data_IF_185402431029
#
_entry.id   IF_185402431029
#
_cell.length_a   1.000
_cell.length_b   1.000
_cell.length_c   1.000
_cell.angle_alpha   90.00
_cell.angle_beta   90.00
_cell.angle_gamma   90.00
#
_symmetry.space_group_name_H-M   'P 1'
#
loop_
_entity.id
_entity.type
_entity.pdbx_description
1 polymer ?
#
# COMPACT_ATOMS: atom_id res chain seq x y z
N UNK A 1 -8.30 23.39 19.17
CA UNK A 1 -6.79 23.35 19.09
C UNK A 1 -6.81 21.63 17.65
N UNK A 2 -7.43 21.09 17.96
CA UNK A 2 -7.38 19.84 16.90
C UNK A 2 -8.10 19.54 15.78
N UNK A 3 -8.24 21.00 15.47
CA UNK A 3 -9.20 20.75 13.98
C UNK A 3 -7.99 21.44 13.46
N UNK A 4 -6.65 22.29 13.85
CA UNK A 4 -5.87 22.74 13.25
C UNK A 4 -4.70 21.51 12.53
N UNK A 5 -4.63 20.46 12.84
CA UNK A 5 -4.24 19.29 13.17
C UNK A 5 -4.23 18.80 11.99
N UNK A 6 -5.86 19.25 11.18
CA UNK A 6 -6.19 18.22 10.13
C UNK A 6 -5.76 19.07 8.93
N UNK A 7 -5.04 20.49 8.82
CA UNK A 7 -3.95 20.47 7.69
C UNK A 7 -2.66 20.30 7.76
N UNK A 8 -2.06 19.77 9.13
CA UNK A 8 -0.86 18.59 8.18
C UNK A 8 -0.72 17.79 7.91
N UNK A 9 -1.89 16.64 7.48
CA UNK A 9 -2.32 15.63 6.91
C UNK A 9 -1.69 15.33 5.85
N UNK A 10 -2.38 16.48 4.87
CA UNK A 10 -2.40 16.69 3.75
C UNK A 10 -0.46 17.03 2.68
N UNK A 11 0.32 17.97 3.78
CA UNK A 11 1.41 17.68 3.84
C UNK A 11 2.34 16.60 3.90
N UNK A 12 1.54 15.75 4.94
CA UNK A 12 2.33 14.29 5.22
C UNK A 12 2.45 13.37 4.51
N UNK A 13 1.43 13.54 3.97
CA UNK A 13 1.32 12.03 2.89
C UNK A 13 1.76 12.67 1.53
N UNK A 14 2.34 13.90 1.25
CA UNK A 14 3.16 14.68 -0.04
C UNK A 14 4.38 14.28 0.09
N UNK A 15 4.94 14.60 1.22
CA UNK A 15 6.08 14.57 1.56
C UNK A 15 6.77 12.70 1.59
N UNK A 16 5.72 12.11 2.12
CA UNK A 16 6.43 10.67 2.34
C UNK A 16 6.73 10.17 0.61
N UNK A 17 6.37 10.46 -0.10
CA UNK A 17 6.65 9.74 -1.58
C UNK A 17 7.40 10.59 -2.25
N UNK A 18 8.22 11.69 -1.49
CA UNK A 18 9.71 12.17 -1.96
C UNK A 18 10.64 11.28 -1.24
N UNK A 19 10.77 10.75 -0.28
CA UNK A 19 11.84 10.09 0.35
C UNK A 19 12.25 8.44 -0.17
N UNK A 20 10.83 8.43 -0.80
CA UNK A 20 10.70 7.04 -1.28
C UNK A 20 11.93 7.15 -2.61
N UNK A 21 11.76 7.99 -3.04
CA UNK A 21 13.03 8.48 -4.26
C UNK A 21 14.63 8.49 -4.43
N UNK A 22 14.87 8.54 -2.78
CA UNK A 22 16.16 8.75 -2.67
C UNK A 22 16.71 7.56 -2.18
N UNK A 23 16.40 6.47 -1.68
CA UNK A 23 16.55 5.12 -1.52
C UNK A 23 17.03 4.13 -2.60
N UNK A 24 16.65 4.75 -3.90
CA UNK A 24 17.09 3.96 -5.27
C UNK A 24 18.44 3.86 -5.75
N UNK A 25 19.48 5.16 -4.85
CA UNK A 25 20.65 4.81 -5.43
C UNK A 25 22.13 4.04 -4.88
N UNK A 26 21.38 3.49 -3.49
CA UNK A 26 22.48 2.89 -2.42
C UNK A 26 22.60 1.73 -3.18
N UNK A 27 22.06 0.93 -3.39
CA UNK A 27 21.89 -0.72 -3.92
C UNK A 27 22.58 -1.03 -5.46
N UNK A 28 23.30 -0.64 -5.94
CA UNK A 28 24.01 -0.69 -7.58
C UNK A 28 25.23 -0.99 -6.62
N UNK A 29 25.86 -0.29 -5.73
CA UNK A 29 27.23 -0.45 -5.15
C UNK A 29 27.50 -1.74 -4.91
N UNK A 30 26.62 -2.22 -3.91
CA UNK A 30 27.08 -3.70 -3.18
C UNK A 30 27.31 -5.23 -4.16
N UNK A 31 26.27 -4.90 -5.51
CA UNK A 31 26.45 -6.48 -5.94
C UNK A 31 27.54 -6.59 -6.95
N UNK A 32 28.62 -5.09 -6.96
CA UNK A 32 29.91 -5.24 -7.88
C UNK A 32 31.23 -6.06 -7.10
N UNK A 33 30.54 -6.11 -5.39
CA UNK A 33 32.13 -6.22 -4.87
C UNK A 33 31.70 -7.87 -4.60
N UNK A 34 30.62 -8.75 -4.84
CA UNK A 34 30.72 -9.93 -4.62
C UNK A 34 31.72 -10.97 -5.27
N UNK A 35 31.71 -10.27 -6.91
CA UNK A 35 31.62 -11.10 -8.14
C UNK A 35 33.12 -11.31 -8.02
N UNK A 36 33.92 -10.39 -7.70
CA UNK A 36 35.59 -10.70 -7.72
C UNK A 36 35.98 -11.45 -7.01
N UNK A 37 35.07 -12.26 -5.51
CA UNK A 37 35.80 -13.15 -4.63
C UNK A 37 35.61 -14.23 -4.72
N UNK A 38 34.47 -14.81 -5.68
CA UNK A 38 34.41 -16.07 -6.43
C UNK A 38 35.30 -16.69 -7.19
N UNK A 39 35.91 -15.66 -7.60
CA UNK A 39 37.43 -15.95 -8.92
C UNK A 39 38.27 -15.86 -8.29
N UNK A 40 38.42 -16.05 -6.77
CA UNK A 40 39.88 -16.12 -6.12
C UNK A 40 40.24 -17.67 -5.69
N UNK A 41 38.73 -18.54 -5.68
CA UNK A 41 38.86 -19.59 -4.70
C UNK A 41 39.11 -20.63 -5.80
N UNK A 42 38.66 -20.69 -7.28
CA UNK A 42 38.98 -21.71 -8.20
C UNK A 42 40.21 -21.79 -8.34
N UNK A 43 41.04 -20.86 -8.51
CA UNK A 43 42.65 -20.91 -8.75
C UNK A 43 43.02 -22.55 -7.97
N UNK A 44 42.83 -22.23 -6.32
CA UNK A 44 43.63 -23.06 -5.46
C UNK A 44 43.87 -24.32 -5.29
N UNK A 45 42.52 -25.39 -6.15
CA UNK A 45 42.38 -26.80 -5.76
C UNK A 45 43.19 -27.65 -6.54
N UNK A 46 43.67 -27.36 -7.65
CA UNK A 46 44.16 -28.32 -8.58
C UNK A 46 45.91 -28.59 -7.95
N UNK A 47 45.85 -29.70 -7.31
CA UNK A 47 47.25 -30.02 -7.22
C UNK A 47 47.67 -31.36 -6.16
N UNK A 48 48.05 -32.48 -6.98
CA UNK A 48 49.38 -33.85 -6.26
C UNK A 48 48.36 -35.32 -5.80
N UNK A 49 49.42 -35.91 -5.79
CA UNK A 49 49.56 -37.97 -5.10
C UNK A 49 50.43 -38.76 -5.40
N UNK A 50 51.32 -39.33 -5.91
CA UNK A 50 50.52 -41.23 -5.64
C UNK A 50 51.40 -42.13 -5.11
N UNK A 51 51.37 -43.37 -4.40
CA UNK A 51 51.51 -44.56 -4.58
C UNK A 51 53.09 -44.93 -3.68
N UNK A 52 54.28 -45.62 -3.39
CA UNK A 52 53.54 -47.25 -3.85
C UNK A 52 54.52 -48.28 -3.67
N UNK A 53 54.64 -49.51 -2.66
CA UNK A 53 54.47 -50.95 -3.15
C UNK A 53 56.21 -51.50 -3.55
N UNK A 54 56.55 -52.31 -2.25
CA UNK A 54 56.92 -54.31 -2.90
C UNK A 54 58.25 -54.04 -3.33
N UNK A 55 59.07 -55.00 -3.18
CA UNK A 55 58.77 -56.96 -2.42
C UNK A 55 60.36 -57.61 -2.37
N UNK A 56 60.31 -58.83 -2.04
CA UNK A 56 60.56 -60.53 -2.42
C UNK A 56 62.29 -60.20 -1.77
N UNK A 57 62.55 -61.98 -1.73
CA UNK A 57 62.74 -63.17 -1.34
C UNK A 57 62.83 -63.67 -2.52
N UNK A 58 63.72 -65.14 -2.26
CA UNK A 58 64.41 -65.68 -1.14
C UNK A 58 65.14 -66.53 -1.78
N UNK A 59 66.63 -67.19 -1.30
CA UNK A 59 67.49 -68.38 -1.39
C UNK A 59 66.88 -69.55 -1.57
N UNK A 60 67.03 -70.42 -2.46
CA UNK A 60 65.64 -71.10 -2.51
C UNK A 60 66.28 -72.84 -2.61
N UNK A 61 65.10 -74.18 -2.25
CA UNK A 61 65.37 -74.90 -2.92
C UNK A 61 66.44 -76.52 -2.46
N UNK A 62 67.31 -76.20 -1.77
CA UNK A 62 68.33 -77.42 -1.50
C UNK A 62 68.58 -77.14 -0.23
N UNK A 63 68.92 -76.07 0.45
CA UNK A 63 68.29 -76.16 1.67
C UNK A 63 66.77 -76.22 2.05
N UNK A 64 66.34 -77.66 1.47
CA UNK A 64 65.64 -77.56 0.15
C UNK A 64 64.71 -78.66 0.48
N UNK A 65 64.85 -80.08 1.07
CA UNK A 65 64.05 -80.90 1.12
C UNK A 65 64.22 -81.91 2.71
N UNK A 66 64.91 -82.10 3.58
CA UNK A 66 65.06 -81.49 4.92
C UNK A 66 64.60 -80.47 5.15
N UNK A 67 64.78 -79.37 4.60
CA UNK A 67 63.50 -78.10 4.63
C UNK A 67 62.65 -78.53 4.15
N UNK A 68 61.76 -78.98 3.17
CA UNK A 68 60.49 -79.86 3.01
C UNK A 68 60.19 -81.00 3.70
N UNK A 69 60.74 -80.71 4.84
CA UNK A 69 60.21 -82.16 6.37
C UNK A 69 60.44 -81.31 7.29
N UNK A 70 61.40 -80.40 7.53
CA UNK A 70 61.02 -78.95 8.89
C UNK A 70 60.15 -78.50 8.37
N UNK A 71 60.04 -77.58 7.31
CA UNK A 71 59.53 -77.43 6.65
C UNK A 71 57.88 -77.44 5.52
N UNK A 72 57.70 -78.92 6.09
CA UNK A 72 56.74 -79.41 5.84
C UNK A 72 55.90 -79.03 7.68
N UNK A 73 57.11 -79.40 8.93
CA UNK A 73 56.34 -79.00 9.53
C UNK A 73 56.48 -77.99 10.28
N UNK A 74 57.33 -77.34 9.84
CA UNK A 74 57.13 -75.56 9.32
C UNK A 74 55.71 -75.11 8.38
N UNK A 75 55.85 -75.59 7.25
CA UNK A 75 54.80 -75.27 6.62
C UNK A 75 53.54 -75.80 7.83
N UNK A 76 53.26 -76.31 8.53
CA UNK A 76 51.86 -77.29 8.95
C UNK A 76 51.53 -76.18 10.29
N UNK A 77 52.89 -75.52 11.04
CA UNK A 77 52.73 -74.80 11.76
C UNK A 77 52.77 -73.18 11.52
N UNK A 78 53.20 -72.72 10.04
CA UNK A 78 52.91 -71.83 9.36
C UNK A 78 51.82 -71.45 8.86
N UNK A 79 51.35 -72.74 8.49
CA UNK A 79 49.77 -72.73 8.20
C UNK A 79 48.64 -72.62 9.59
N UNK A 80 49.53 -73.58 10.06
CA UNK A 80 48.16 -73.26 11.67
C UNK A 80 48.57 -71.47 11.71
N UNK A 81 49.52 -71.08 11.78
CA UNK A 81 50.08 -69.77 12.59
C UNK A 81 49.23 -68.95 11.10
N UNK A 82 48.83 -69.13 9.84
CA UNK A 82 48.46 -68.10 8.73
C UNK A 82 47.22 -68.26 9.05
N UNK A 83 46.74 -69.50 9.44
CA UNK A 83 45.24 -69.77 9.36
C UNK A 83 44.50 -69.50 10.98
N UNK A 84 45.36 -68.98 12.10
CA UNK A 84 45.45 -68.21 13.07
C UNK A 84 45.54 -66.94 12.83
N UNK A 85 46.53 -66.43 12.11
CA UNK A 85 46.66 -65.17 11.63
C UNK A 85 45.12 -64.38 10.47
N UNK A 86 44.89 -65.10 9.57
CA UNK A 86 43.47 -65.50 8.64
C UNK A 86 42.27 -64.91 9.79
N UNK A 87 42.04 -66.10 10.45
CA UNK A 87 41.29 -66.22 11.28
C UNK A 87 41.22 -64.69 12.09
N UNK A 88 42.14 -64.24 12.65
CA UNK A 88 42.70 -63.02 13.48
C UNK A 88 42.05 -61.93 12.58
N UNK A 89 42.79 -61.70 11.08
CA UNK A 89 42.56 -61.09 10.01
C UNK A 89 40.91 -60.86 9.78
N UNK A 90 40.08 -62.02 9.53
CA UNK A 90 38.52 -62.21 9.15
C UNK A 90 38.03 -61.72 10.57
N UNK A 91 38.05 -61.94 12.20
CA UNK A 91 38.10 -61.36 13.13
C UNK A 91 37.93 -60.15 13.52
N UNK A 92 39.19 -59.26 12.83
CA UNK A 92 39.27 -57.77 13.18
C UNK A 92 38.29 -57.41 11.84
N UNK A 93 38.27 -57.87 10.47
CA UNK A 93 37.65 -57.07 9.16
C UNK A 93 36.15 -57.32 9.91
N UNK A 94 35.81 -58.75 10.15
CA UNK A 94 34.13 -58.74 10.81
C UNK A 94 33.56 -57.45 11.77
N UNK A 95 34.76 -57.04 12.90
CA UNK A 95 34.63 -56.12 13.88
C UNK A 95 34.50 -54.61 13.31
N UNK A 96 35.50 -54.05 12.18
CA UNK A 96 34.99 -53.45 11.57
C UNK A 96 34.44 -53.33 10.43
N UNK A 97 33.78 -54.08 9.88
CA UNK A 97 32.84 -54.02 9.03
C UNK A 97 31.47 -54.03 9.70
N UNK A 98 31.47 -54.75 10.80
CA UNK A 98 30.21 -54.40 12.16
C UNK A 98 30.67 -53.17 12.59
N UNK A 99 31.46 -52.62 12.53
CA UNK A 99 31.72 -50.65 13.34
C UNK A 99 31.23 -49.73 12.10
N UNK A 100 31.49 -50.14 11.30
CA UNK A 100 30.91 -49.19 9.96
C UNK A 100 29.55 -49.29 9.61
N UNK A 101 28.93 -50.96 9.94
CA UNK A 101 27.77 -51.14 9.75
C UNK A 101 27.07 -50.06 11.39
N UNK A 102 27.48 -50.17 11.97
CA UNK A 102 26.94 -49.55 12.97
C UNK A 102 27.17 -48.10 12.86
N UNK A 103 28.01 -47.72 12.70
CA UNK A 103 28.08 -45.81 12.16
C UNK A 103 27.21 -45.46 10.82
N UNK A 104 27.35 -46.51 9.73
CA UNK A 104 26.66 -46.26 8.89
C UNK A 104 24.62 -46.27 9.27
N UNK A 105 24.66 -46.97 9.80
CA UNK A 105 22.99 -46.88 11.43
C UNK A 105 23.06 -46.07 11.53
N UNK A 106 23.81 -45.23 12.56
CA UNK A 106 23.94 -44.12 13.29
C UNK A 106 23.87 -43.07 12.52
N UNK A 107 24.81 -42.86 11.39
CA UNK A 107 24.05 -41.56 10.64
C UNK A 107 22.69 -41.67 9.54
N UNK A 108 22.53 -42.47 9.61
CA UNK A 108 21.07 -42.83 8.76
C UNK A 108 20.03 -42.65 9.30
N UNK A 109 19.95 -42.91 10.67
CA UNK A 109 19.15 -42.40 11.71
C UNK A 109 18.97 -41.32 12.20
N UNK A 110 20.22 -40.63 12.06
CA UNK A 110 20.43 -38.74 12.52
C UNK A 110 19.88 -38.58 11.59
N UNK A 111 20.27 -38.80 10.30
CA UNK A 111 19.41 -38.30 9.09
C UNK A 111 18.31 -38.21 8.77
N UNK A 112 17.35 -39.29 9.30
CA UNK A 112 16.22 -39.12 9.16
C UNK A 112 15.65 -38.80 10.38
N UNK A 113 16.21 -38.19 11.46
CA UNK A 113 15.69 -37.47 12.70
C UNK A 113 15.56 -35.99 12.22
N UNK A 114 16.70 -35.70 11.46
CA UNK A 114 16.95 -34.18 11.02
C UNK A 114 16.07 -33.97 10.15
N UNK A 115 15.83 -35.13 9.33
CA UNK A 115 14.99 -34.85 8.03
C UNK A 115 13.33 -34.58 8.63
N UNK A 116 13.07 -35.45 9.68
CA UNK A 116 11.78 -35.11 10.88
C UNK A 116 11.70 -34.45 11.18
N UNK A 117 13.12 -33.31 12.09
CA UNK A 117 13.08 -32.35 12.93
C UNK A 117 12.97 -31.37 11.20
N UNK A 118 13.16 -31.02 10.72
CA UNK A 118 12.81 -30.10 9.16
C UNK A 118 11.55 -30.26 8.61
N UNK A 119 11.46 -31.68 8.49
CA UNK A 119 9.39 -31.19 8.20
C UNK A 119 8.72 -30.66 9.37
N UNK A 120 9.02 -31.26 10.14
CA UNK A 120 7.60 -30.62 11.53
C UNK A 120 8.36 -29.20 11.72
N UNK A 121 8.73 -28.59 11.41
CA UNK A 121 9.38 -27.27 11.46
C UNK A 121 8.77 -26.43 9.78
N UNK A 122 8.72 -27.13 9.10
CA UNK A 122 8.10 -26.87 8.01
C UNK A 122 6.61 -27.08 7.90
N UNK A 123 6.03 -27.48 8.59
CA UNK A 123 4.84 -27.74 9.11
C UNK A 123 3.88 -26.54 10.09
N UNK A 124 5.11 -26.65 11.14
CA UNK A 124 5.00 -25.58 12.13
C UNK A 124 5.03 -24.03 11.22
N UNK A 125 5.76 -23.66 10.55
CA UNK A 125 6.15 -22.36 9.36
C UNK A 125 5.18 -22.26 9.04
N UNK A 126 4.14 -23.36 8.19
CA UNK A 126 3.04 -22.93 7.18
C UNK A 126 1.45 -23.00 7.99
N UNK A 127 1.69 -23.42 9.37
CA UNK A 127 0.27 -23.35 10.05
C UNK A 127 0.97 -21.89 10.59
N UNK A 128 1.52 -21.70 11.23
CA UNK A 128 2.21 -20.24 11.85
C UNK A 128 1.84 -18.91 10.88
N UNK A 129 1.97 -19.46 9.78
CA UNK A 129 1.81 -18.22 7.97
C UNK A 129 0.39 -18.38 8.46
N UNK A 130 -0.35 -19.45 7.61
CA UNK A 130 -1.78 -19.24 7.83
C UNK A 130 -2.73 -18.89 8.85
N UNK A 131 -1.97 -18.90 10.10
CA UNK A 131 -2.92 -18.75 11.59
C UNK A 131 -2.49 -17.39 11.87
N UNK A 132 -1.35 -16.94 11.06
CA UNK A 132 -1.03 -15.25 10.79
C UNK A 132 -1.68 -14.58 9.67
N UNK A 133 -2.07 -14.74 8.75
CA UNK A 133 -2.72 -14.33 7.45
C UNK A 133 -3.89 -13.73 7.59
N UNK A 134 -4.01 -12.65 6.98
CA UNK A 134 -5.33 -11.42 6.86
C UNK A 134 -6.39 -11.88 6.56
N UNK A 135 -6.70 -13.28 5.78
CA UNK A 135 -7.59 -13.82 5.28
C UNK A 135 -7.64 -14.84 5.73
N UNK A 136 -8.82 -15.53 6.03
CA UNK A 136 -9.25 -16.95 6.50
C UNK A 136 -9.46 -17.92 5.17
N UNK A 137 -9.42 -17.35 3.95
CA UNK A 137 -9.18 -18.23 3.04
C UNK A 137 -7.74 -18.89 2.56
N UNK A 138 -6.53 -17.67 3.28
CA UNK A 138 -5.32 -17.90 2.91
C UNK A 138 -4.80 -17.01 1.75
N UNK A 139 -3.52 -17.35 1.36
CA UNK A 139 -2.85 -16.66 0.55
C UNK A 139 -2.90 -17.11 -0.98
N UNK A 140 -3.42 -16.24 -1.91
CA UNK A 140 -3.50 -16.30 -3.29
C UNK A 140 -5.06 -16.05 -3.62
N UNK A 141 -5.58 -16.53 -2.55
CA UNK A 141 -7.60 -16.46 -2.80
C UNK A 141 -8.01 -14.80 -3.06
N UNK A 142 -6.89 -14.24 -2.17
CA UNK A 142 -7.75 -12.72 -2.71
C UNK A 142 -7.64 -12.00 -3.87
N UNK A 143 -6.47 -12.14 -4.38
CA UNK A 143 -6.10 -11.59 -5.55
C UNK A 143 -6.68 -12.55 -6.95
N UNK A 144 -6.88 -14.05 -6.93
CA UNK A 144 -8.25 -14.66 -7.38
C UNK A 144 -8.60 -14.29 -7.41
N UNK A 145 -9.83 -13.78 -6.28
CA UNK A 145 -11.62 -13.22 -6.51
C UNK A 145 -11.16 -12.10 -7.05
N UNK A 146 -10.50 -10.93 -6.63
CA UNK A 146 -10.13 -9.74 -7.24
C UNK A 146 -9.86 -9.78 -8.91
N UNK A 147 -9.30 -10.84 -9.48
CA UNK A 147 -9.08 -11.24 -10.98
C UNK A 147 -10.29 -11.73 -11.01
N UNK A 148 -11.47 -12.35 -10.86
CA UNK A 148 -12.42 -12.86 -11.30
C UNK A 148 -13.68 -11.45 -11.47
N UNK A 149 -13.39 -10.87 -10.51
CA UNK A 149 -14.40 -9.62 -10.25
C UNK A 149 -14.09 -8.54 -11.67
N UNK A 150 -13.04 -8.26 -11.58
CA UNK A 150 -12.34 -7.24 -12.46
C UNK A 150 -11.34 -8.39 -13.48
N UNK A 151 -11.46 -8.84 -14.42
CA UNK A 151 -10.74 -9.57 -15.91
C UNK A 151 -9.50 -8.74 -16.05
N UNK A 152 -9.87 -7.04 -16.45
CA UNK A 152 -9.09 -6.30 -16.99
C UNK A 152 -8.80 -5.26 -15.64
N UNK A 153 -7.09 -5.62 -15.24
CA UNK A 153 -6.27 -4.45 -14.50
C UNK A 153 -6.41 -3.17 -14.70
N UNK A 154 -6.91 -3.21 -15.95
CA UNK A 154 -6.36 -1.50 -16.38
C UNK A 154 -7.97 -0.57 -15.78
N UNK A 155 -9.14 -0.77 -16.10
CA UNK A 155 -10.08 -0.68 -15.30
C UNK A 155 -10.69 -0.92 -13.94
N UNK A 156 -10.14 -1.56 -13.08
CA UNK A 156 -9.95 -1.84 -11.92
C UNK A 156 -9.77 -0.89 -10.79
N UNK A 157 -10.69 -0.49 -10.40
CA UNK A 157 -10.69 0.65 -9.42
C UNK A 157 -9.84 0.12 -8.00
N UNK A 158 -8.92 1.45 -7.14
CA UNK A 158 -8.05 1.00 -6.39
C UNK A 158 -8.85 0.03 -5.21
N UNK A 159 -8.04 -0.75 -4.14
CA UNK A 159 -8.66 -1.67 -3.46
C UNK A 159 -8.33 -0.90 -2.45
N UNK A 160 -9.27 -0.66 -1.32
CA UNK A 160 -9.34 -0.19 -0.16
C UNK A 160 -9.44 -1.51 0.88
N UNK A 161 -8.42 -1.62 0.82
CA UNK A 161 -8.69 -2.98 2.51
C UNK A 161 -8.29 -2.10 3.94
N UNK A 162 -9.75 -2.22 4.90
CA UNK A 162 -9.99 -1.52 6.15
C UNK A 162 -9.18 -3.02 6.62
N UNK A 163 -7.76 -2.45 7.46
CA UNK A 163 -7.86 -3.68 8.86
C UNK A 163 -8.31 -3.14 9.48
N UNK A 164 -8.69 -4.35 10.68
CA UNK A 164 -9.69 -4.18 11.74
C UNK A 164 -8.09 -4.22 12.86
N UNK A 165 -8.91 -2.91 13.85
CA UNK A 165 -8.40 -2.72 15.24
C UNK A 165 -7.48 -3.71 15.66
N UNK A 166 -6.18 -3.69 16.40
CA UNK A 166 -5.58 -4.92 16.85
C UNK A 166 -6.61 -4.69 17.93
N UNK A 167 -6.48 -6.46 18.75
CA UNK A 167 -7.72 -6.57 19.61
C UNK A 167 -7.09 -6.34 20.75
N UNK A 168 -7.60 -5.80 21.42
CA UNK A 168 -7.42 -5.11 22.85
C UNK A 168 -7.29 -6.10 23.93
N UNK A 169 -6.46 -6.25 24.90
CA UNK A 169 -6.39 -7.36 26.27
C UNK A 169 -7.68 -7.56 26.94
N UNK A 170 -8.75 -7.85 26.73
CA UNK A 170 -9.64 -8.79 27.32
C UNK A 170 -10.82 -7.83 28.07
N UNK A 171 -11.14 -6.58 27.40
CA UNK A 171 -12.36 -5.37 27.69
C UNK A 171 -13.12 -5.91 26.43
N UNK A 172 -14.10 -5.94 26.69
CA UNK A 172 -15.46 -5.41 25.52
C UNK A 172 -15.17 -3.99 24.82
N UNK A 173 -14.65 -4.57 23.75
CA UNK A 173 -14.44 -3.04 22.64
C UNK A 173 -15.33 -1.96 22.14
N UNK A 174 -15.46 -0.98 22.86
CA UNK A 174 -16.08 0.15 22.66
C UNK A 174 -16.13 1.01 21.04
N UNK A 175 -15.03 0.18 20.09
CA UNK A 175 -15.08 0.59 18.92
C UNK A 175 -15.25 -0.82 17.93
N UNK A 176 -15.94 -1.66 18.61
CA UNK A 176 -16.70 -3.12 17.44
C UNK A 176 -18.09 -2.06 16.28
N UNK A 177 -17.69 -2.98 15.60
CA UNK A 177 -18.53 -2.13 14.50
C UNK A 177 -18.11 -1.11 14.18
N UNK A 178 -17.17 0.00 14.31
CA UNK A 178 -16.29 0.91 13.27
C UNK A 178 -15.79 0.51 12.30
N UNK A 179 -15.11 -0.71 11.92
CA UNK A 179 -15.20 -0.88 10.18
C UNK A 179 -16.42 -1.01 9.22
N UNK A 180 -16.99 -2.01 9.94
CA UNK A 180 -18.81 -1.41 9.25
C UNK A 180 -19.31 -0.59 9.10
N UNK A 181 -19.36 0.57 9.75
CA UNK A 181 -19.61 1.64 9.68
C UNK A 181 -19.05 2.57 8.59
N UNK A 182 -17.68 2.54 8.62
CA UNK A 182 -16.46 2.66 7.48
C UNK A 182 -16.69 2.24 6.14
N UNK A 183 -17.18 0.76 5.80
CA UNK A 183 -17.81 0.45 4.89
C UNK A 183 -18.64 0.84 4.52
N UNK A 184 -19.54 0.99 5.31
CA UNK A 184 -21.39 1.60 4.69
C UNK A 184 -21.06 2.22 4.58
N UNK A 185 -20.65 3.65 4.73
CA UNK A 185 -20.22 4.98 4.49
C UNK A 185 -19.70 5.29 3.31
N UNK A 186 -18.76 4.21 3.02
CA UNK A 186 -17.81 4.25 1.83
C UNK A 186 -18.77 3.68 0.52
N UNK A 187 -20.41 2.78 0.86
CA UNK A 187 -20.61 2.00 -0.02
C UNK A 187 -20.91 2.67 -1.63
N UNK A 188 -21.07 4.24 -1.28
CA UNK A 188 -21.46 5.48 -2.24
C UNK A 188 -20.63 5.02 -2.78
N UNK A 189 -19.25 5.19 -2.82
CA UNK A 189 -17.76 5.31 -4.31
C UNK A 189 -17.66 4.18 -4.49
N UNK A 190 -17.93 2.34 -3.98
CA UNK A 190 -17.87 1.64 -4.44
C UNK A 190 -19.08 1.75 -5.28
N UNK A 191 -19.76 1.99 -5.10
CA UNK A 191 -21.45 1.79 -6.22
C UNK A 191 -21.00 3.25 -7.04
N UNK A 192 -20.36 4.53 -7.13
CA UNK A 192 -19.98 5.28 -8.08
C UNK A 192 -18.47 4.33 -8.94
N UNK A 193 -18.39 3.17 -8.43
CA UNK A 193 -17.18 2.64 -9.43
C UNK A 193 -15.85 3.34 -8.67
N UNK A 194 -15.71 4.03 -7.80
CA UNK A 194 -14.21 4.74 -7.31
C UNK A 194 -13.24 4.13 -6.32
N UNK A 195 -13.84 3.25 -6.24
CA UNK A 195 -13.15 2.05 -4.89
C UNK A 195 -13.35 0.56 -5.08
N UNK A 196 -13.00 -0.52 -4.84
CA UNK A 196 -13.15 -1.66 -4.38
C UNK A 196 -13.03 -1.71 -2.77
N UNK A 197 -14.05 -1.98 -1.99
CA UNK A 197 -13.94 -1.85 -0.32
C UNK A 197 -13.70 -3.30 0.28
N UNK A 198 -12.78 -3.62 0.76
CA UNK A 198 -12.55 -5.16 1.24
C UNK A 198 -11.93 -4.76 3.08
N UNK A 199 -12.69 -5.93 3.62
CA UNK A 199 -12.09 -5.95 5.12
C UNK A 199 -11.38 -6.85 5.34
N UNK A 200 -10.47 -7.16 5.90
CA UNK A 200 -9.48 -8.26 6.56
C UNK A 200 -10.46 -8.90 7.61
N UNK A 201 -10.03 -10.41 7.56
CA UNK A 201 -10.15 -11.24 8.75
C UNK A 201 -9.63 -10.81 10.17
N UNK A 202 -8.63 -10.57 9.97
CA UNK A 202 -7.79 -10.47 11.01
C UNK A 202 -7.31 -9.08 10.81
N UNK A 203 -6.24 -8.48 11.94
CA UNK A 203 -5.55 -7.44 12.35
C UNK A 203 -4.16 -7.97 11.99
N UNK A 204 -3.58 -6.55 11.16
CA UNK A 204 -2.21 -6.88 10.68
C UNK A 204 -1.60 -5.65 10.41
N UNK A 205 0.07 -5.61 10.67
CA UNK A 205 0.67 -4.50 10.52
C UNK A 205 1.07 -4.26 8.82
N UNK A 206 0.99 -3.37 8.29
CA UNK A 206 1.71 -3.19 6.96
C UNK A 206 2.86 -2.57 7.11
N UNK A 207 3.86 -2.72 5.81
CA UNK A 207 4.06 -3.78 5.24
C UNK A 207 4.01 -5.13 5.95
N UNK A 208 3.00 -5.83 5.05
CA UNK A 208 2.68 -7.40 5.46
C UNK A 208 3.17 -8.14 3.80
N UNK A 209 4.30 -8.87 4.41
CA UNK A 209 5.21 -9.93 3.28
C UNK A 209 4.47 -10.74 2.59
N UNK A 210 3.69 -11.58 2.93
CA UNK A 210 3.41 -12.75 2.32
C UNK A 210 1.65 -12.45 1.48
N UNK A 211 0.94 -11.60 2.19
CA UNK A 211 -0.20 -10.79 1.60
C UNK A 211 0.56 -9.98 0.48
N UNK A 212 1.16 -9.47 0.45
CA UNK A 212 1.82 -8.17 -0.92
C UNK A 212 1.91 -9.45 -1.60
N UNK A 213 3.18 -10.17 -1.94
CA UNK A 213 3.54 -11.09 -2.48
C UNK A 213 2.45 -11.98 -3.04
N UNK A 214 1.45 -12.47 -2.63
CA UNK A 214 0.74 -13.47 -2.69
C UNK A 214 -0.27 -12.91 -3.19
N UNK A 215 -0.80 -12.21 -2.90
CA UNK A 215 -2.30 -11.49 -4.00
C UNK A 215 -2.27 -10.03 -3.93
N UNK A 216 -1.48 -9.08 -3.67
CA UNK A 216 -1.40 -7.62 -3.83
C UNK A 216 -0.16 -6.72 -4.65
N UNK A 217 0.26 -7.91 -5.17
CA UNK A 217 1.45 -7.35 -6.15
C UNK A 217 1.24 -6.53 -7.20
N UNK A 218 -0.03 -7.59 -7.88
CA UNK A 218 -0.50 -7.12 -9.23
C UNK A 218 -1.79 -6.03 -9.12
N UNK A 219 -1.55 -5.54 -7.67
CA UNK A 219 -3.24 -4.28 -7.49
C UNK A 219 -2.74 -3.25 -7.04
N UNK A 220 -3.66 -2.15 -7.50
CA UNK A 220 -3.37 -0.65 -6.73
C UNK A 220 -4.62 -1.26 -5.67
N UNK A 221 -3.50 -0.77 -4.14
CA UNK A 221 -4.33 -1.23 -3.01
C UNK A 221 -3.44 0.17 -2.31
N UNK A 222 -4.46 1.03 -1.61
CA UNK A 222 -4.59 1.59 -0.30
C UNK A 222 -5.52 0.84 0.83
N UNK A 223 -3.87 0.62 2.34
CA UNK A 223 -4.57 -0.31 3.07
C UNK A 223 -5.02 1.11 4.45
N UNK A 224 -5.99 1.20 5.10
CA UNK A 224 -5.90 1.66 6.26
C UNK A 224 -6.41 1.39 7.30
N UNK A 225 -5.55 1.21 8.36
CA UNK A 225 -5.47 0.78 9.86
C UNK A 225 -5.79 2.07 10.56
N UNK A 226 -7.18 1.94 10.89
CA UNK A 226 -7.32 2.10 12.41
C UNK A 226 -6.78 2.16 13.33
N UNK A 227 -6.03 2.70 14.39
CA UNK A 227 -5.32 2.59 15.44
C UNK A 227 -6.01 3.13 16.87
N UNK A 228 -6.19 1.96 17.55
CA UNK A 228 -7.00 3.11 18.85
C UNK A 228 -6.42 2.89 20.28
N UNK A 229 -6.05 3.49 20.70
CA UNK A 229 -5.50 3.80 22.05
C UNK A 229 -6.30 4.72 23.04
N UNK A 230 -6.88 3.51 23.87
CA UNK A 230 -7.57 4.77 25.25
C UNK A 230 -8.45 5.73 24.34
N UNK A 231 -8.12 7.27 24.88
CA UNK A 231 -8.50 8.81 24.08
C UNK A 231 -8.77 9.02 22.95
N UNK A 232 -7.55 8.16 21.96
CA UNK A 232 -6.99 8.12 20.56
C UNK A 232 -7.48 7.23 19.59
N UNK A 233 -7.45 7.87 18.25
CA UNK A 233 -7.58 7.43 16.94
C UNK A 233 -6.22 7.58 16.36
N UNK A 234 -5.48 6.67 16.14
CA UNK A 234 -4.79 7.37 14.80
C UNK A 234 -5.33 6.42 13.05
N UNK A 235 -5.51 7.19 12.79
CA UNK A 235 -5.99 6.70 11.39
C UNK A 235 -4.02 6.53 10.32
N UNK A 236 -3.93 5.47 10.47
CA UNK A 236 -2.60 5.17 9.49
C UNK A 236 -3.44 4.90 7.75
N UNK A 237 -2.16 5.31 7.04
CA UNK A 237 -2.82 4.77 5.37
C UNK A 237 -1.58 4.43 4.97
N UNK A 238 -1.17 2.90 4.70
CA UNK A 238 -0.42 2.94 3.11
C UNK A 238 -0.64 2.22 2.02
N UNK A 239 0.08 1.59 1.66
CA UNK A 239 -0.86 1.02 0.14
C UNK A 239 0.62 0.22 -0.90
N UNK A 240 0.01 -0.24 -1.91
CA UNK A 240 0.99 -0.90 -2.84
C UNK A 240 0.32 -0.33 -4.17
N UNK A 241 1.55 -0.49 -5.04
CA UNK A 241 0.85 -0.37 -7.01
C UNK A 241 -0.05 1.18 -6.99
N UNK A 242 0.20 2.79 -6.07
CA UNK A 242 -0.80 3.46 -6.04
C UNK A 242 -0.25 4.28 -7.09
N UNK A 243 0.89 4.31 -7.50
CA UNK A 243 1.49 5.21 -9.08
C UNK A 243 2.34 4.05 -9.81
N UNK A 244 1.45 4.58 -11.13
CA UNK A 244 2.48 3.86 -12.20
C UNK A 244 3.91 3.95 -12.16
N UNK A 245 4.58 3.06 -12.99
CA UNK A 245 6.21 3.18 -13.05
C UNK A 245 6.84 3.10 -11.84
N UNK A 246 6.44 3.12 -10.65
CA UNK A 246 7.24 3.26 -9.13
C UNK A 246 7.56 1.97 -9.10
N UNK A 247 9.10 2.44 -8.72
CA UNK A 247 10.17 1.59 -8.07
C UNK A 247 10.22 0.98 -7.14
N UNK A 248 9.64 1.31 -6.29
CA UNK A 248 9.05 1.21 -4.76
C UNK A 248 7.44 1.18 -4.76
N UNK A 249 7.08 0.04 -4.90
CA UNK A 249 5.73 -0.65 -5.37
C UNK A 249 4.89 -0.62 -4.15
N UNK A 250 5.84 -0.57 -2.94
CA UNK A 250 5.21 -0.75 -1.41
C UNK A 250 5.56 0.50 -1.05
N UNK A 251 4.51 0.97 0.02
CA UNK A 251 4.17 2.46 0.37
C UNK A 251 3.87 1.97 2.35
N UNK A 252 4.65 2.43 3.34
CA UNK A 252 5.00 2.14 4.42
C UNK A 252 3.36 2.86 5.30
N UNK A 253 2.76 2.20 6.24
CA UNK A 253 1.69 2.63 6.82
C UNK A 253 1.82 4.01 8.21
N UNK A 254 1.76 5.50 7.05
CA UNK A 254 2.36 6.25 8.10
C UNK A 254 0.95 7.32 8.72
N UNK A 255 1.29 7.17 9.71
CA UNK A 255 0.18 7.79 10.02
C UNK A 255 -0.56 9.27 9.59
N UNK A 256 -1.77 9.74 9.82
CA UNK A 256 -2.20 11.03 8.62
C UNK A 256 -3.15 11.67 9.29
N UNK A 257 -3.87 10.89 10.13
CA UNK A 257 -4.61 11.65 11.74
C UNK A 257 -4.24 11.04 13.06
N UNK A 258 -4.07 11.92 13.55
CA UNK A 258 -3.80 12.08 14.72
C UNK A 258 -4.93 12.78 15.47
N UNK A 259 -6.19 11.64 16.28
CA UNK A 259 -7.35 12.11 16.70
C UNK A 259 -7.76 12.18 18.42
N UNK A 260 -7.59 13.31 19.24
CA UNK A 260 -7.84 12.63 20.38
C UNK A 260 -9.25 12.94 20.66
N UNK A 261 -10.24 12.46 21.30
CA UNK A 261 -11.72 12.15 21.30
C UNK A 261 -11.80 13.24 21.98
N UNK A 262 -13.22 13.94 22.13
CA UNK A 262 -13.72 14.59 23.00
C UNK A 262 -14.58 13.46 24.30
N UNK A 263 -14.12 14.58 25.45
CA UNK A 263 -14.69 14.03 26.57
C UNK A 263 -16.39 14.92 26.78
N UNK A 264 -17.02 14.59 27.97
CA UNK A 264 -18.73 15.01 27.79
C UNK A 264 -19.16 16.43 28.00
N UNK A 265 -17.66 16.87 27.76
CA UNK A 265 -17.53 18.48 28.27
C UNK A 265 -17.47 19.13 27.00
N UNK A 266 -17.16 18.97 25.97
CA UNK A 266 -17.26 19.48 24.64
C UNK A 266 -17.81 19.09 23.92
N UNK A 267 -18.87 18.52 23.81
CA UNK A 267 -20.30 18.03 23.23
C UNK A 267 -21.49 19.15 23.74
N UNK A 268 -21.15 20.28 23.55
CA UNK A 268 -21.89 21.24 23.72
C UNK A 268 -23.41 21.10 23.18
N UNK A 269 -24.22 21.61 22.96
CA UNK A 269 -25.71 21.42 21.86
C UNK A 269 -25.15 21.84 20.15
N UNK A 270 -24.18 23.46 20.65
CA UNK A 270 -23.61 23.67 19.23
C UNK A 270 -22.90 23.29 18.48
N UNK A 271 -22.03 21.82 19.47
CA UNK A 271 -20.99 20.88 18.71
C UNK A 271 -22.25 19.81 18.36
N UNK A 272 -22.96 19.30 19.02
CA UNK A 272 -23.94 18.32 19.00
C UNK A 272 -25.22 18.52 17.52
N UNK A 273 -25.66 19.94 17.34
CA UNK A 273 -26.54 20.26 16.43
C UNK A 273 -25.31 20.43 14.99
N UNK A 274 -24.07 20.34 15.06
CA UNK A 274 -23.41 20.92 14.03
C UNK A 274 -23.23 19.42 13.85
N UNK A 275 -22.66 18.57 14.09
CA UNK A 275 -22.66 16.79 14.08
C UNK A 275 -23.98 16.50 13.93
N UNK A 276 -25.29 16.68 14.21
CA UNK A 276 -26.26 16.12 13.65
C UNK A 276 -26.88 16.88 12.57
N UNK A 277 -26.76 18.05 11.58
CA UNK A 277 -26.63 19.21 10.83
C UNK A 277 -26.69 18.31 9.68
N UNK A 278 -25.36 17.92 9.38
CA UNK A 278 -24.33 16.31 8.38
C UNK A 278 -24.14 15.19 8.64
N UNK A 279 -25.15 14.59 9.62
CA UNK A 279 -25.48 12.87 9.70
C UNK A 279 -26.40 12.82 8.39
N UNK A 280 -26.24 11.58 7.29
CA UNK A 280 -26.70 11.49 6.84
C UNK A 280 -28.19 10.39 7.00
N UNK A 281 -28.16 9.73 8.02
CA UNK A 281 -29.53 8.54 8.17
C UNK A 281 -29.94 9.23 9.91
N UNK A 282 -31.46 8.83 9.88
CA UNK A 282 -31.99 9.25 11.24
C UNK A 282 -31.94 9.30 12.87
N UNK A 283 -29.90 8.73 12.81
CA UNK A 283 -29.40 8.99 14.12
C UNK A 283 -29.37 10.36 14.91
N UNK A 284 -30.35 11.41 14.82
CA UNK A 284 -30.54 12.68 15.76
C UNK A 284 -29.33 12.08 17.08
N UNK A 285 -28.65 12.72 17.34
CA UNK A 285 -28.07 12.65 18.73
C UNK A 285 -28.91 13.34 19.34
N UNK A 286 -29.57 13.11 20.67
CA UNK A 286 -30.65 14.23 21.15
C UNK A 286 -29.67 14.97 22.36
N UNK A 287 -30.36 16.36 21.80
CA UNK A 287 -29.99 17.09 23.13
C UNK A 287 -31.00 17.12 24.90
N UNK A 288 -30.49 17.58 25.44
CA UNK A 288 -29.34 17.75 25.86
C UNK A 288 -28.26 17.17 26.84
N UNK A 289 -27.82 15.99 26.87
CA UNK A 289 -27.02 15.02 27.90
C UNK A 289 -25.64 14.16 27.00
N UNK A 290 -24.91 13.95 26.61
CA UNK A 290 -23.94 12.96 26.92
C UNK A 290 -22.98 12.78 28.26
N UNK A 291 -24.08 12.53 29.43
CA UNK A 291 -23.74 11.91 30.77
C UNK A 291 -23.92 10.68 31.12
N UNK A 292 -24.63 9.83 29.88
CA UNK A 292 -24.38 8.20 29.67
C UNK A 292 -23.11 8.23 28.82
N UNK A 293 -22.28 7.46 29.30
CA UNK A 293 -20.90 7.35 28.81
C UNK A 293 -21.25 6.26 27.71
N UNK A 294 -22.37 5.56 27.33
CA UNK A 294 -22.85 4.84 26.39
C UNK A 294 -23.13 6.14 25.01
N UNK A 295 -23.62 7.24 25.55
CA UNK A 295 -23.99 7.99 24.32
C UNK A 295 -22.15 8.99 23.47
N UNK A 296 -21.65 8.64 24.70
CA UNK A 296 -20.11 9.70 24.79
C UNK A 296 -19.48 8.73 23.48
N UNK A 297 -19.41 7.44 23.63
CA UNK A 297 -19.06 5.99 22.99
C UNK A 297 -19.66 6.36 21.58
N UNK A 298 -20.78 6.64 21.39
CA UNK A 298 -21.46 6.48 20.42
C UNK A 298 -21.20 7.63 19.28
N UNK A 299 -21.40 9.05 20.13
CA UNK A 299 -20.99 10.09 19.40
C UNK A 299 -19.59 10.05 18.67
N UNK A 300 -18.55 9.67 19.73
CA UNK A 300 -17.00 9.50 19.50
C UNK A 300 -16.93 8.45 18.61
N UNK A 301 -17.49 7.27 18.19
CA UNK A 301 -17.76 6.36 17.32
C UNK A 301 -17.94 7.30 16.10
N UNK A 302 -19.32 7.84 15.68
CA UNK A 302 -19.86 8.80 14.91
C UNK A 302 -18.44 9.45 14.66
N UNK A 303 -17.90 10.46 15.09
CA UNK A 303 -16.90 11.13 15.23
C UNK A 303 -15.40 10.70 14.23
N UNK A 304 -15.10 8.71 14.86
CA UNK A 304 -14.33 7.88 14.14
C UNK A 304 -14.56 7.64 12.97
N UNK A 305 -15.78 7.37 12.62
CA UNK A 305 -16.36 6.99 11.15
C UNK A 305 -15.69 7.85 9.71
N UNK A 306 -16.53 9.02 10.17
CA UNK A 306 -16.34 10.37 10.00
C UNK A 306 -15.01 10.57 9.30
N UNK A 307 -13.99 10.66 10.34
CA UNK A 307 -12.56 10.68 10.44
C UNK A 307 -11.92 9.81 9.69
N UNK A 308 -12.25 8.59 9.74
CA UNK A 308 -11.74 7.59 8.67
C UNK A 308 -11.89 7.36 7.45
N UNK A 309 -13.23 7.97 6.82
CA UNK A 309 -14.36 8.08 6.12
C UNK A 309 -13.39 8.86 4.96
N UNK A 310 -13.23 10.14 5.72
CA UNK A 310 -12.67 11.31 5.22
C UNK A 310 -11.33 10.98 4.57
N UNK A 311 -10.35 10.49 5.62
CA UNK A 311 -9.20 10.17 5.39
C UNK A 311 -9.28 8.84 4.24
N UNK A 312 -10.17 8.25 3.88
CA UNK A 312 -9.85 7.21 2.89
C UNK A 312 -10.45 7.70 1.45
N UNK A 313 -11.22 8.55 1.44
CA UNK A 313 -11.63 9.24 0.48
C UNK A 313 -10.16 10.41 -0.24
N UNK A 314 -9.93 10.73 0.98
CA UNK A 314 -8.62 11.78 0.34
C UNK A 314 -7.65 10.67 -0.12
N UNK A 315 -7.38 9.38 0.23
CA UNK A 315 -6.69 8.70 -0.63
C UNK A 315 -7.10 8.05 -2.18
N UNK A 316 -8.26 7.60 -1.92
CA UNK A 316 -8.68 7.28 -3.22
C UNK A 316 -8.69 8.61 -4.12
N UNK A 317 -9.17 9.92 -3.68
CA UNK A 317 -8.61 11.22 -4.66
C UNK A 317 -7.43 11.31 -5.18
N UNK A 318 -6.52 11.54 -4.29
CA UNK A 318 -5.16 11.14 -4.06
C UNK A 318 -4.85 10.14 -5.45
N UNK A 319 -5.18 8.89 -5.27
CA UNK A 319 -5.35 7.58 -6.45
C UNK A 319 -5.74 8.18 -7.22
N UNK A 320 -6.84 8.99 -7.89
CA UNK A 320 -7.24 9.14 -9.08
C UNK A 320 -6.91 10.64 -9.90
N UNK A 321 -6.84 11.35 -8.84
CA UNK A 321 -5.79 12.46 -9.24
C UNK A 321 -4.49 12.43 -10.02
N UNK A 322 -3.56 11.38 -9.73
CA UNK A 322 -2.75 11.11 -10.30
C UNK A 322 -3.13 10.12 -11.80
N UNK A 323 -3.65 9.26 -11.58
CA UNK A 323 -3.92 8.23 -12.86
C UNK A 323 -5.28 8.62 -13.45
N UNK A 324 -6.23 9.34 -13.79
CA UNK A 324 -7.61 9.22 -14.25
C UNK A 324 -7.47 11.23 -14.51
N UNK A 325 -7.52 11.23 -15.73
CA UNK A 325 -7.85 12.25 -16.15
C UNK A 325 -9.54 13.22 -16.44
N UNK A 326 -9.87 14.52 -15.76
CA UNK A 326 -11.03 14.41 -15.56
C UNK A 326 -11.61 14.35 -14.55
N UNK A 327 -11.00 13.49 -13.14
CA UNK A 327 -11.58 13.15 -12.07
C UNK A 327 -12.03 14.46 -11.30
N UNK A 328 -13.69 13.73 -10.82
CA UNK A 328 -14.21 14.85 -10.01
C UNK A 328 -13.78 14.53 -8.55
N UNK A 329 -13.14 15.16 -7.84
CA UNK A 329 -12.36 15.50 -6.44
C UNK A 329 -14.11 15.01 -5.60
N UNK A 330 -14.04 13.95 -4.54
CA UNK A 330 -14.61 13.62 -3.86
C UNK A 330 -15.02 14.46 -2.42
N UNK A 331 -13.43 14.64 -2.18
CA UNK A 331 -13.11 15.11 -0.65
C UNK A 331 -14.05 16.20 0.08
N UNK A 332 -14.55 17.40 -1.30
CA UNK A 332 -15.31 18.78 -0.88
C UNK A 332 -16.70 18.06 -0.10
N UNK A 333 -17.35 17.11 -0.43
CA UNK A 333 -18.84 16.36 -0.23
C UNK A 333 -18.20 15.79 0.71
N UNK A 334 -17.80 15.17 1.24
CA UNK A 334 -16.80 14.22 2.32
C UNK A 334 -16.17 14.90 3.61
N UNK A 335 -15.88 15.89 3.43
CA UNK A 335 -15.95 17.09 4.37
C UNK A 335 -16.98 18.07 4.37
N UNK A 336 -17.69 18.41 3.74
CA UNK A 336 -19.08 18.62 3.74
C UNK A 336 -20.06 17.82 5.50
N UNK A 337 -19.84 16.54 4.33
CA UNK A 337 -20.54 15.15 5.96
C UNK A 337 -19.51 15.31 7.14
N UNK A 338 -18.04 15.51 7.07
CA UNK A 338 -17.52 14.87 8.13
C UNK A 338 -17.92 16.83 9.17
N UNK A 339 -18.58 17.60 8.45
CA UNK A 339 -18.32 19.05 9.19
C UNK A 339 -17.33 20.24 9.21
N UNK A 340 -17.11 19.94 8.07
CA UNK A 340 -15.66 21.15 7.57
C UNK A 340 -16.12 21.73 6.77
N UNK A 341 -15.96 22.89 7.01
CA UNK A 341 -16.39 23.91 6.35
C UNK A 341 -15.65 25.07 6.37
N UNK A 342 -15.96 26.26 5.65
CA UNK A 342 -15.11 27.67 5.37
C UNK A 342 -13.23 27.10 5.52
N UNK A 343 -13.04 28.38 6.31
CA UNK A 343 -10.92 28.23 6.01
C UNK A 343 -10.30 27.00 6.72
N UNK A 344 -10.96 26.07 7.39
CA UNK A 344 -10.33 25.30 8.01
C UNK A 344 -10.25 24.28 6.52
N UNK A 345 -10.49 24.12 5.45
CA UNK A 345 -10.48 24.08 4.04
C UNK A 345 -8.72 23.87 3.70
N UNK A 346 -8.05 23.34 3.72
CA UNK A 346 -6.82 23.47 2.33
C UNK A 346 -7.42 23.31 0.87
N UNK A 347 -7.03 24.47 0.37
CA UNK A 347 -7.69 24.84 -1.11
C UNK A 347 -6.81 23.51 -1.94
N UNK A 348 -5.25 23.60 -2.33
CA UNK A 348 -4.53 23.05 -3.34
C UNK A 348 -4.36 21.48 -2.56
N UNK A 349 -5.42 20.75 -2.16
CA UNK A 349 -4.81 19.36 -2.03
C UNK A 349 -3.47 18.79 -1.73
N UNK A 350 -2.75 19.06 -1.57
CA UNK A 350 -1.15 19.49 -1.26
C UNK A 350 -0.07 18.21 -1.83
N UNK A 351 -1.09 17.65 -3.17
CA UNK A 351 -0.12 16.96 -4.41
C UNK A 351 0.64 18.04 -5.20
N UNK A 352 1.52 17.74 -5.59
CA UNK A 352 2.59 18.79 -7.01
C UNK A 352 1.65 18.64 -8.03
N UNK A 353 1.25 19.64 -8.67
CA UNK A 353 0.71 19.88 -10.49
C UNK A 353 0.94 18.77 -11.46
N UNK A 354 2.78 18.52 -11.44
CA UNK A 354 3.00 17.56 -11.70
C UNK A 354 2.99 15.98 -11.46
N UNK A 355 2.20 15.43 -10.25
CA UNK A 355 2.14 14.65 -10.14
C UNK A 355 0.80 14.05 -10.79
N UNK A 356 -0.07 15.05 -11.57
CA UNK A 356 -1.70 14.85 -11.67
C UNK A 356 -1.68 14.17 -13.02
N UNK A 357 -2.81 13.71 -13.47
CA UNK A 357 -3.09 13.08 -14.95
C UNK A 357 -3.81 14.76 -15.14
N UNK A 358 -4.75 15.48 -14.29
CA UNK A 358 -5.51 16.45 -15.05
C UNK A 358 -5.04 17.58 -13.97
N UNK A 359 -4.08 18.26 -13.83
CA UNK A 359 -3.47 19.47 -13.62
C UNK A 359 -4.43 20.82 -13.57
N UNK A 360 -5.13 20.91 -14.82
CA UNK A 360 -6.28 21.76 -14.64
C UNK A 360 -7.64 21.76 -14.59
N UNK A 361 -7.82 20.99 -14.53
CA UNK A 361 -9.29 19.68 -13.62
C UNK A 361 -9.56 20.12 -12.38
N UNK A 362 -7.54 19.80 -11.07
CA UNK A 362 -8.08 19.89 -10.19
C UNK A 362 -7.62 21.38 -9.34
N UNK A 363 -6.75 22.29 -10.36
CA UNK A 363 -6.85 24.07 -10.09
C UNK A 363 -8.44 24.63 -10.30
N UNK A 364 -9.33 23.87 -10.97
CA UNK A 364 -11.19 24.11 -11.32
C UNK A 364 -11.62 23.96 -10.18
N UNK A 365 -11.48 22.63 -9.43
CA UNK A 365 -11.73 22.42 -8.21
C UNK A 365 -10.74 23.62 -6.75
N UNK A 366 -9.70 23.48 -6.83
CA UNK A 366 -9.41 24.74 -6.03
C UNK A 366 -10.30 25.75 -6.27
N UNK A 367 -10.66 26.82 -7.37
CA UNK A 367 -11.34 27.43 -7.59
C UNK A 367 -12.40 27.34 -6.57
N UNK A 368 -12.68 26.59 -7.11
CA UNK A 368 -14.64 26.23 -6.61
C UNK A 368 -14.47 26.23 -5.07
N UNK A 369 -13.45 25.31 -4.10
CA UNK A 369 -13.12 25.95 -2.88
C UNK A 369 -13.24 26.81 -1.86
N UNK A 370 -12.53 28.04 -2.78
CA UNK A 370 -11.85 29.68 -2.80
C UNK A 370 -13.22 29.98 -2.74
N UNK A 371 -14.06 29.94 -3.79
CA UNK A 371 -15.29 30.67 -3.71
C UNK A 371 -16.56 30.35 -2.89
N UNK A 372 -16.41 28.95 -2.44
CA UNK A 372 -16.94 28.29 -1.33
C UNK A 372 -16.51 28.74 0.12
N UNK A 373 -15.37 28.89 0.11
CA UNK A 373 -14.75 29.77 1.51
C UNK A 373 -15.13 30.96 1.67
N UNK A 374 -15.49 32.13 0.74
CA UNK A 374 -15.51 33.26 0.45
C UNK A 374 -14.60 34.16 0.08
N UNK A 375 -13.53 33.84 -0.34
CA UNK A 375 -12.66 33.90 -1.58
C UNK A 375 -13.00 34.61 -2.90
N UNK A 376 -13.50 34.60 -3.42
CA UNK A 376 -13.73 35.05 -4.84
C UNK A 376 -12.65 35.54 -5.44
N UNK A 377 -11.81 36.60 -4.56
CA UNK A 377 -10.74 37.07 -5.43
C UNK A 377 -9.32 36.00 -5.95
N UNK A 378 -9.59 34.95 -4.81
CA UNK A 378 -8.30 33.93 -5.39
C UNK A 378 -8.84 32.74 -6.08
N UNK A 379 -9.87 32.61 -5.77
CA UNK A 379 -10.99 31.75 -6.53
C UNK A 379 -10.71 32.03 -8.34
N UNK A 380 -11.06 33.48 -8.48
CA UNK A 380 -10.83 34.28 -9.70
C UNK A 380 -9.21 33.78 -10.50
N UNK A 381 -7.67 34.03 -9.46
CA UNK A 381 -6.92 33.75 -9.99
C UNK A 381 -6.57 32.37 -10.14
N UNK A 382 -7.01 31.53 -9.16
CA UNK A 382 -6.92 29.72 -9.57
C UNK A 382 -8.08 29.61 -10.81
N UNK A 383 -9.04 30.03 -11.43
CA UNK A 383 -9.74 29.87 -12.62
C UNK A 383 -8.72 30.48 -14.06
N UNK A 384 -8.25 31.88 -13.66
CA UNK A 384 -7.41 32.00 -14.76
C UNK A 384 -5.99 31.20 -14.77
N UNK A 385 -5.15 30.45 -14.31
CA UNK A 385 -4.55 29.61 -13.53
C UNK A 385 -4.85 28.27 -14.65
N UNK A 386 -6.18 27.83 -14.08
CA UNK A 386 -6.85 26.65 -15.32
C UNK A 386 -6.72 26.80 -16.28
N UNK A 387 -7.53 28.15 -17.03
CA UNK A 387 -7.25 28.15 -18.46
C UNK A 387 -5.39 28.07 -18.77
N UNK A 388 -4.37 29.25 -18.19
CA UNK A 388 -2.96 29.03 -18.85
C UNK A 388 -2.71 27.74 -18.70
N UNK A 389 -2.56 26.26 -17.98
CA UNK A 389 -2.48 25.35 -17.65
C UNK A 389 -3.25 24.55 -18.86
N UNK A 390 -3.96 25.17 -19.32
CA UNK A 390 -5.01 24.51 -20.74
C UNK A 390 -4.30 25.02 -21.67
N UNK A 391 -3.50 25.98 -22.18
CA UNK A 391 -2.60 26.52 -23.19
C UNK A 391 -1.85 25.79 -23.48
N UNK A 392 -1.80 25.22 -25.00
CA UNK A 392 -0.33 24.76 -25.88
C UNK A 392 1.24 25.24 -25.17
N UNK A 393 1.40 26.30 -24.27
CA UNK A 393 2.66 26.86 -23.57
C UNK A 393 2.80 26.25 -22.51
N UNK A 394 1.94 26.10 -21.93
CA UNK A 394 1.95 25.16 -20.32
C UNK A 394 2.42 23.76 -20.54
N UNK A 395 2.01 22.98 -21.02
CA UNK A 395 2.68 21.76 -21.63
C UNK A 395 4.36 21.46 -21.29
N UNK A 396 5.08 22.94 -21.52
CA UNK A 396 6.72 22.74 -21.75
C UNK A 396 7.26 22.92 -19.93
N UNK A 397 6.26 23.70 -19.31
CA UNK A 397 6.83 23.55 -17.91
C UNK A 397 5.63 24.18 -17.35
N UNK A 398 4.93 23.11 -16.34
CA UNK A 398 4.44 23.86 -15.45
C UNK A 398 4.46 24.43 -14.17
N UNK A 399 5.57 24.05 -13.48
CA UNK A 399 6.16 25.03 -12.47
C UNK A 399 6.25 26.50 -13.01
N UNK A 400 6.64 26.76 -14.16
CA UNK A 400 6.94 27.99 -14.81
C UNK A 400 5.32 28.95 -14.91
N UNK A 401 4.36 28.07 -15.04
CA UNK A 401 2.75 28.82 -15.20
C UNK A 401 2.16 29.55 -13.80
N UNK A 402 3.05 30.31 -13.48
CA UNK A 402 2.35 31.76 -13.01
C UNK A 402 1.08 31.95 -13.33
N UNK A 403 0.63 33.26 -12.84
CA UNK A 403 -0.19 34.19 -13.26
C UNK A 403 0.41 35.15 -14.07
N UNK A 404 -0.10 35.54 -15.23
CA UNK A 404 0.25 36.73 -15.87
C UNK A 404 -0.41 37.41 -15.78
N UNK A 405 -0.11 38.53 -14.72
CA UNK A 405 -0.68 39.57 -14.84
C UNK A 405 -0.66 40.84 -16.15
N UNK A 406 -1.99 40.38 -16.73
CA UNK A 406 -1.77 41.30 -18.02
C UNK A 406 -2.65 40.58 -19.17
N UNK A 407 -3.02 39.56 -19.25
CA UNK A 407 -3.92 38.71 -20.13
C UNK A 407 -5.40 38.53 -19.61
N UNK A 408 -6.54 39.42 -20.68
CA UNK A 408 -7.36 38.88 -19.91
C UNK A 408 -7.99 37.70 -20.15
N UNK A 409 -9.06 37.35 -19.49
CA UNK A 409 -9.79 36.23 -19.48
C UNK A 409 -10.47 35.33 -20.95
N UNK A 410 -10.87 36.51 -21.96
CA UNK A 410 -10.66 36.10 -23.01
C UNK A 410 -9.76 35.76 -24.21
N UNK A 411 -8.36 36.00 -23.41
CA UNK A 411 -7.40 36.15 -24.55
C UNK A 411 -7.02 34.43 -23.72
N UNK A 412 -6.99 33.93 -22.25
CA UNK A 412 -6.39 32.91 -21.68
C UNK A 412 -7.70 31.82 -21.91
N UNK A 413 -9.25 32.05 -22.70
CA UNK A 413 -10.04 30.98 -23.08
C UNK A 413 -9.97 31.16 -24.19
N UNK A 414 -9.31 31.82 -25.06
CA UNK A 414 -8.87 31.89 -26.61
C UNK A 414 -7.67 30.21 -26.92
N UNK A 415 -6.64 30.76 -25.87
CA UNK A 415 -5.40 29.63 -25.84
C UNK A 415 -5.79 28.25 -25.89
N UNK A 416 -6.86 28.23 -24.18
CA UNK A 416 -7.01 26.96 -23.44
C UNK A 416 -7.70 26.56 -24.76
N UNK A 417 -8.65 27.08 -25.42
CA UNK A 417 -9.80 26.03 -26.55
C UNK A 417 -9.50 24.74 -26.91
N UNK A 418 -7.93 24.82 -27.47
CA UNK A 418 -7.34 23.73 -27.73
C UNK A 418 -6.95 22.31 -26.93
N UNK A 419 -6.75 22.61 -25.83
CA UNK A 419 -6.58 21.84 -24.94
C UNK A 419 -7.82 21.39 -23.84
N UNK A 420 -8.63 22.34 -23.95
CA UNK A 420 -9.91 22.12 -23.05
C UNK A 420 -10.93 21.08 -23.31
N UNK A 421 -10.98 19.89 -22.72
CA UNK A 421 -11.91 18.82 -22.56
C UNK A 421 -13.18 19.32 -21.75
N UNK A 422 -14.38 18.38 -22.64
CA UNK A 422 -15.51 18.97 -21.96
C UNK A 422 -15.96 19.28 -20.37
N UNK A 423 -15.26 18.69 -19.86
CA UNK A 423 -15.23 18.73 -18.46
C UNK A 423 -14.69 20.08 -17.91
N UNK A 424 -13.17 19.95 -18.51
CA UNK A 424 -13.31 22.00 -17.89
C UNK A 424 -13.86 22.89 -19.03
N UNK A 425 -14.25 22.72 -19.73
CA UNK A 425 -15.47 23.65 -19.86
C UNK A 425 -16.62 23.64 -19.58
N UNK A 426 -17.47 22.76 -18.95
CA UNK A 426 -18.38 22.69 -18.17
C UNK A 426 -18.30 23.65 -16.84
N UNK A 427 -17.02 22.98 -16.27
CA UNK A 427 -16.62 23.69 -15.02
C UNK A 427 -16.09 24.94 -14.83
N UNK A 428 -15.66 25.51 -16.41
CA UNK A 428 -15.48 26.53 -16.43
C UNK A 428 -16.35 28.08 -16.28
N UNK A 429 -17.48 27.50 -17.05
CA UNK A 429 -18.83 28.18 -17.50
C UNK A 429 -19.45 28.40 -15.47
N UNK A 430 -19.37 26.91 -15.27
CA UNK A 430 -20.53 27.08 -13.83
C UNK A 430 -19.22 27.77 -12.70
N UNK A 431 -18.24 27.83 -12.78
CA UNK A 431 -17.33 28.81 -12.07
C UNK A 431 -17.39 30.52 -12.39
N UNK A 432 -17.14 30.56 -14.04
CA UNK A 432 -17.10 31.80 -14.20
C UNK A 432 -18.70 32.93 -14.01
N UNK A 433 -19.53 32.48 -13.69
CA UNK A 433 -20.77 32.63 -14.08
C UNK A 433 -20.74 32.90 -12.44
N UNK A 434 -20.54 32.30 -11.88
CA UNK A 434 -20.77 32.28 -9.86
C UNK A 434 -19.27 33.24 -9.70
N UNK A 435 -18.75 33.45 -9.98
CA UNK A 435 -17.38 34.71 -9.71
C UNK A 435 -18.02 36.13 -10.76
N UNK A 436 -18.50 36.08 -11.78
CA UNK A 436 -19.46 37.10 -12.39
C UNK A 436 -20.58 37.84 -11.32
N UNK A 437 -21.34 37.12 -10.95
CA UNK A 437 -22.40 37.15 -10.23
C UNK A 437 -21.99 37.56 -8.42
N UNK A 438 -20.61 36.98 -7.87
CA UNK A 438 -20.06 37.71 -6.69
C UNK A 438 -19.25 38.98 -7.38
N UNK A 439 -19.33 39.42 -8.18
CA UNK A 439 -18.43 40.61 -8.50
C UNK A 439 -16.61 40.42 -8.87
N UNK A 440 -16.61 38.97 -8.56
CA UNK A 440 -15.11 38.73 -8.68
C UNK A 440 -14.43 39.00 -10.03
N UNK A 441 -15.23 38.39 -11.17
CA UNK A 441 -15.15 38.57 -12.64
C UNK A 441 -15.82 40.04 -13.17
N UNK A 442 -15.40 40.56 -14.17
CA UNK A 442 -16.51 41.65 -14.37
C UNK A 442 -17.17 40.34 -15.99
N UNK A 443 -18.60 41.08 -15.63
CA UNK A 443 -19.51 39.61 -16.16
C UNK A 443 -19.31 40.31 -17.57
N UNK A 444 -19.01 40.68 -18.68
CA UNK A 444 -18.32 40.83 -20.10
C UNK A 444 -17.56 40.11 -20.24
N UNK A 445 -16.53 39.94 -19.56
CA UNK A 445 -15.03 39.01 -19.69
C UNK A 445 -15.48 37.84 -19.42
N UNK A 446 -16.21 37.90 -18.66
CA UNK A 446 -16.47 36.10 -17.75
C UNK A 446 -17.87 35.56 -19.32
N UNK A 447 -18.80 36.42 -20.02
CA UNK A 447 -19.26 35.93 -20.87
C UNK A 447 -18.81 35.51 -22.10
N UNK A 448 -17.38 36.53 -22.55
CA UNK A 448 -17.16 36.71 -23.50
C UNK A 448 -16.10 35.24 -23.28
N UNK A 449 -15.30 35.30 -22.40
CA UNK A 449 -14.57 33.92 -22.51
C UNK A 449 -15.37 32.76 -22.14
N UNK A 450 -16.34 32.52 -21.72
CA UNK A 450 -17.66 31.60 -22.10
C UNK A 450 -17.64 30.91 -23.51
N UNK A 451 -18.42 32.16 -23.77
CA UNK A 451 -18.45 31.77 -25.52
C UNK A 451 -17.08 31.94 -26.69
N UNK A 452 -15.82 31.99 -26.01
CA UNK A 452 -14.97 31.11 -26.81
C UNK A 452 -14.56 29.91 -26.55
N UNK A 453 -14.80 29.74 -25.59
CA UNK A 453 -14.36 28.46 -25.16
C UNK A 453 -15.56 27.30 -25.47
N UNK A 454 -16.83 27.56 -25.04
CA UNK A 454 -18.24 26.84 -25.62
C UNK A 454 -18.94 27.62 -26.85
N UNK A 455 -18.43 27.94 -28.07
CA UNK A 455 -19.08 28.40 -28.83
C UNK A 455 -20.23 27.35 -29.74
N UNK A 456 -20.72 26.34 -29.33
CA UNK A 456 -21.59 25.18 -29.27
C UNK A 456 -23.23 25.75 -28.87
N UNK A 457 -22.76 26.33 -27.21
CA UNK A 457 -24.25 26.81 -27.02
C UNK A 457 -24.58 28.35 -27.19
N UNK A 458 -26.11 28.50 -27.60
CA UNK A 458 -26.33 29.21 -27.49
C UNK A 458 -26.55 29.91 -26.26
N UNK A 459 -26.44 31.58 -26.31
CA UNK A 459 -26.09 32.44 -24.66
C UNK A 459 -27.15 31.36 -23.77
N UNK A 460 -27.15 31.01 -22.43
CA UNK A 460 -28.31 30.40 -21.64
C UNK A 460 -29.10 31.39 -21.40
N UNK A 461 -30.22 31.84 -21.85
CA UNK A 461 -31.22 32.55 -20.59
C UNK A 461 -31.40 32.47 -19.55
N UNK A 462 -31.35 33.32 -18.63
CA UNK A 462 -31.17 32.80 -17.14
C UNK A 462 -31.74 31.26 -16.33
N UNK A 463 -32.25 30.39 -16.88
CA UNK A 463 -33.04 29.47 -16.14
C UNK A 463 -32.30 28.84 -15.12
N UNK A 464 -32.66 29.40 -14.04
CA UNK A 464 -32.51 29.14 -12.87
C UNK A 464 -32.72 27.34 -12.04
N UNK A 465 -31.67 26.62 -12.63
CA UNK A 465 -31.60 25.30 -12.40
C UNK A 465 -31.14 25.28 -11.06
N UNK A 466 -32.16 25.14 -10.10
CA UNK A 466 -31.83 24.76 -8.58
C UNK A 466 -31.33 22.81 -9.02
N UNK A 467 -30.13 22.82 -8.12
CA UNK A 467 -29.54 21.56 -7.83
C UNK A 467 -30.49 21.35 -6.92
N UNK A 468 -31.97 19.60 -7.05
CA UNK A 468 -32.31 19.41 -6.07
C UNK A 468 -31.24 18.22 -5.46
N UNK A 469 -31.16 18.49 -3.77
CA UNK A 469 -30.40 17.54 -3.02
C UNK A 469 -29.69 16.28 -3.28
N UNK A 470 -30.72 15.36 -3.91
CA UNK A 470 -31.14 13.97 -4.21
C UNK A 470 -30.52 13.70 -4.85
N UNK A 471 -28.90 13.03 -5.00
CA UNK A 471 -28.14 12.63 -5.82
C UNK A 471 -28.57 11.04 -6.36
N UNK A 472 -29.56 11.47 -7.52
CA UNK A 472 -29.48 10.14 -8.57
C UNK A 472 -29.74 10.79 -9.99
N UNK A 473 -28.92 10.38 -10.53
CA UNK A 473 -28.41 10.06 -12.05
C UNK A 473 -29.67 8.95 -12.51
N UNK A 474 -30.16 9.22 -13.85
CA UNK A 474 -30.57 8.76 -14.34
C UNK A 474 -30.63 7.92 -15.71
N UNK A 475 -29.47 7.14 -16.09
CA UNK A 475 -29.16 6.23 -17.17
C UNK A 475 -28.31 5.41 -16.58
#
# INVERSE_FOLDING_TARGET
MAVMEAISIISLVGNFFNQVWQRRQSTQQLQAQADNMHKQLEQQRANRGVGGLQAAASVASTAGNLYNASKARKLQLEIAQLHAESQQLEAQAAREHSKELQESAFSHQRDLEEQKANHQLALMRERLRLDTYPFREGPGHFGSSMRLVYPDPVAMPPVLLLVPPAPGDGGPQPWSGLIARIEADLQAFQRAGLVSVKVADRHFRWPHSDLYQSDLRTLPVIILEPMLAKERLEIRIGGCNLVPGSTQPVTDAGGVLPLRFPDAAWWTPEELSRLNATSPTADTFQLPNPSDPRTLVDLNHELASRAAVLCAVTAIDCYHLINSWGYAEQLDDVARAAGIVGDRRRVDGGLSLNAMADPAFHVLHSARRRLDAGDPAGAAVQLRRALALLSPAAFADLDQVRDEPGRSLVELAAAARVGAAQHHIRWFVELAEALAGSGALDAADAAAAVAVLDPGQPALEATNHHYLPDGRSLL
#
